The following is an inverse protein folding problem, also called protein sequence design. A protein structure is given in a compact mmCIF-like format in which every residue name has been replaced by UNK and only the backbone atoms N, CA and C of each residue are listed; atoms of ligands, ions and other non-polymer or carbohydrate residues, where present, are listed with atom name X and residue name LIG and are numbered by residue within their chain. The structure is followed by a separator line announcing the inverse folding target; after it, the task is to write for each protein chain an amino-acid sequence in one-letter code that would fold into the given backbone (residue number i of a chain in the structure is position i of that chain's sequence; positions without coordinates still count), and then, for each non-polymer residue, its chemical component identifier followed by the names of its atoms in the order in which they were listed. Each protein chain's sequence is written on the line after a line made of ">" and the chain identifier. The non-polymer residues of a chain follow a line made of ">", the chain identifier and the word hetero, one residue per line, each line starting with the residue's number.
data_IF_589227629154
#
_entry.id   IF_589227629154
#
_cell.length_a   1.000
_cell.length_b   1.000
_cell.length_c   1.000
_cell.angle_alpha   90.00
_cell.angle_beta   90.00
_cell.angle_gamma   90.00
#
_symmetry.space_group_name_H-M   'P 1'
#
loop_
_entity.id
_entity.type
_entity.pdbx_description
1 polymer ?
#
# COMPACT_ATOMS: atom_id res chain seq x y z
N UNK A 1 5.41 13.20 -27.02
CA UNK A 1 4.97 12.89 -25.58
C UNK A 1 6.22 13.70 -24.39
N UNK A 2 6.22 14.76 -23.90
CA UNK A 2 6.81 15.40 -23.06
C UNK A 2 6.61 15.01 -22.00
N UNK A 3 7.50 14.28 -20.99
CA UNK A 3 7.57 14.13 -19.38
C UNK A 3 7.07 15.67 -19.40
N UNK A 4 6.32 15.85 -17.92
CA UNK A 4 6.45 17.07 -17.26
C UNK A 4 7.39 16.65 -16.67
N UNK A 5 7.81 18.08 -16.04
CA UNK A 5 8.61 18.60 -14.98
C UNK A 5 8.26 17.85 -14.07
N UNK A 6 7.49 17.50 -12.85
CA UNK A 6 7.02 16.23 -11.91
C UNK A 6 7.55 15.33 -12.82
N UNK A 7 7.60 14.99 -13.46
CA UNK A 7 7.70 13.14 -13.88
C UNK A 7 9.17 13.17 -13.72
N UNK A 8 9.95 14.08 -14.54
CA UNK A 8 11.49 13.66 -14.16
C UNK A 8 12.41 14.10 -13.10
N UNK A 9 11.17 15.36 -12.40
CA UNK A 9 11.69 14.77 -11.17
C UNK A 9 11.21 13.72 -10.12
N UNK A 10 10.06 12.95 -10.27
CA UNK A 10 9.98 11.60 -9.46
C UNK A 10 10.91 10.95 -9.99
N UNK A 11 11.38 10.67 -11.28
CA UNK A 11 12.54 9.60 -11.64
C UNK A 11 13.70 9.62 -11.25
N UNK A 12 14.54 10.88 -11.01
CA UNK A 12 15.62 11.26 -10.62
C UNK A 12 15.61 11.22 -9.12
N UNK A 13 14.42 11.22 -8.87
CA UNK A 13 15.12 11.29 -7.12
C UNK A 13 14.21 10.08 -6.47
N UNK A 14 13.54 9.42 -6.92
CA UNK A 14 12.90 8.76 -6.43
C UNK A 14 13.57 7.18 -6.02
N UNK A 15 14.71 6.89 -6.69
CA UNK A 15 15.57 6.28 -5.67
C UNK A 15 15.76 6.75 -5.01
N UNK A 16 17.35 7.70 -4.79
CA UNK A 16 17.39 8.55 -3.20
C UNK A 16 16.46 8.37 -1.88
N UNK A 17 15.13 8.89 -2.92
CA UNK A 17 14.17 9.15 -1.54
C UNK A 17 13.44 8.21 -1.18
N UNK A 18 13.40 6.82 -1.37
CA UNK A 18 12.89 5.70 -0.60
C UNK A 18 13.62 5.50 -0.15
N UNK A 19 15.30 5.37 -0.70
CA UNK A 19 16.01 4.64 0.50
C UNK A 19 16.35 5.61 1.80
N UNK A 20 16.33 7.01 1.88
CA UNK A 20 16.08 7.93 2.86
C UNK A 20 14.91 7.77 3.54
N UNK A 21 13.77 7.46 2.93
CA UNK A 21 12.61 7.60 3.87
C UNK A 21 11.94 6.16 3.95
N UNK A 22 12.01 5.21 3.31
CA UNK A 22 11.64 3.89 3.65
C UNK A 22 12.89 2.65 4.36
N UNK A 23 14.14 3.42 4.89
CA UNK A 23 15.25 2.54 5.37
C UNK A 23 16.10 3.61 6.09
N UNK A 24 16.92 4.65 5.62
CA UNK A 24 17.34 5.23 6.76
C UNK A 24 16.67 6.09 7.91
N UNK A 25 15.74 6.77 7.24
CA UNK A 25 14.69 7.42 8.66
C UNK A 25 14.34 6.34 9.27
N UNK A 26 13.59 5.20 9.20
CA UNK A 26 12.78 4.81 10.43
C UNK A 26 13.98 3.55 11.12
N UNK A 27 14.81 3.73 10.77
CA UNK A 27 16.35 2.99 11.10
C UNK A 27 16.99 4.07 12.25
N UNK A 28 16.75 5.00 11.69
CA UNK A 28 17.99 6.73 12.67
C UNK A 28 17.24 7.21 13.69
N UNK A 29 15.88 7.32 13.41
CA UNK A 29 15.10 7.71 14.13
C UNK A 29 14.70 7.24 15.59
N UNK A 30 14.60 5.85 15.72
CA UNK A 30 14.25 5.57 17.25
C UNK A 30 15.62 4.85 17.54
N UNK A 31 17.20 4.52 16.70
CA UNK A 31 18.27 5.25 17.51
C UNK A 31 18.71 6.03 18.52
N UNK A 32 18.15 7.23 17.80
CA UNK A 32 18.28 8.78 18.54
C UNK A 32 17.08 8.51 19.49
N UNK A 33 16.13 8.34 19.34
CA UNK A 33 15.36 8.68 20.82
C UNK A 33 14.66 7.92 21.27
N UNK A 34 15.19 6.88 21.39
CA UNK A 34 15.23 5.18 22.26
C UNK A 34 16.38 4.25 22.96
N UNK A 35 17.66 5.31 22.03
CA UNK A 35 18.37 4.56 22.11
C UNK A 35 18.80 3.06 21.72
N UNK A 36 18.30 2.81 21.09
CA UNK A 36 18.03 1.03 20.17
C UNK A 36 19.12 0.93 19.94
N UNK A 37 19.39 -0.86 19.20
CA UNK A 37 20.73 -1.10 18.47
C UNK A 37 20.33 -0.76 16.98
N UNK A 38 21.27 -0.40 16.06
CA UNK A 38 21.11 0.39 14.91
C UNK A 38 20.27 -1.08 13.99
N UNK A 39 21.23 -2.22 14.26
CA UNK A 39 20.78 -3.56 13.51
C UNK A 39 19.90 -4.37 13.73
N UNK A 40 18.83 -4.17 15.23
CA UNK A 40 17.82 -4.45 15.36
C UNK A 40 16.58 -4.00 14.92
N UNK A 41 16.92 -2.63 14.56
CA UNK A 41 15.95 -1.50 13.93
C UNK A 41 15.91 -1.98 12.55
N UNK A 42 17.26 -1.91 12.13
CA UNK A 42 17.87 -2.05 10.30
C UNK A 42 16.57 -3.38 10.46
N UNK A 43 16.65 -4.43 11.37
CA UNK A 43 16.00 -5.47 10.54
C UNK A 43 14.13 -5.18 10.91
N UNK A 44 14.12 -4.73 12.03
CA UNK A 44 12.36 -4.64 12.27
C UNK A 44 11.68 -3.46 11.72
N UNK A 45 12.12 -2.12 11.90
CA UNK A 45 11.49 -1.19 11.56
C UNK A 45 11.80 -0.70 10.29
N UNK A 46 12.71 -1.07 9.52
CA UNK A 46 13.27 -0.96 8.22
C UNK A 46 12.66 -2.13 7.24
N UNK A 47 13.24 -3.77 7.44
CA UNK A 47 13.22 -4.62 6.04
C UNK A 47 11.98 -5.38 6.76
N UNK A 48 11.46 -5.85 7.90
CA UNK A 48 10.54 -6.66 8.58
C UNK A 48 8.96 -5.79 8.38
N UNK A 49 8.89 -4.13 8.61
CA UNK A 49 8.00 -3.51 8.17
C UNK A 49 7.56 -3.39 7.00
N UNK A 50 9.16 -2.94 5.73
CA UNK A 50 9.03 -3.19 4.43
C UNK A 50 8.13 -4.13 3.91
N UNK A 51 8.75 -5.49 4.12
CA UNK A 51 8.11 -6.78 3.55
C UNK A 51 6.55 -6.94 3.83
N UNK A 52 6.15 -6.55 5.44
CA UNK A 52 4.98 -6.81 5.62
C UNK A 52 4.19 -5.83 5.03
N UNK A 53 4.27 -4.74 4.79
CA UNK A 53 3.78 -3.50 3.78
C UNK A 53 3.56 -3.90 2.66
N UNK A 54 4.07 -4.15 2.13
CA UNK A 54 4.30 -4.90 0.40
C UNK A 54 3.10 -6.03 0.29
N UNK A 55 3.67 -6.86 1.42
CA UNK A 55 2.60 -8.33 1.26
C UNK A 55 1.04 -7.93 1.65
N UNK A 56 0.93 -7.09 2.62
CA UNK A 56 -0.18 -6.20 2.65
C UNK A 56 -0.97 -5.51 0.84
N UNK A 57 0.07 -5.00 0.26
CA UNK A 57 -0.16 -4.07 -0.80
C UNK A 57 -0.63 -5.26 -1.48
N UNK A 58 0.13 -6.54 -1.55
CA UNK A 58 0.50 -7.45 -2.65
C UNK A 58 -1.41 -7.78 -2.27
N UNK A 59 -1.76 -8.20 -1.44
CA UNK A 59 -3.16 -8.76 -1.06
C UNK A 59 -4.38 -8.26 -2.10
N UNK A 60 -4.20 -6.76 -2.62
CA UNK A 60 -5.14 -6.29 -3.23
C UNK A 60 -5.12 -6.91 -4.71
N UNK A 61 -4.18 -7.42 -5.35
CA UNK A 61 -4.10 -8.15 -6.55
C UNK A 61 -4.32 -9.65 -6.18
N UNK A 62 -3.66 -10.11 -5.30
CA UNK A 62 -4.10 -11.86 -4.85
C UNK A 62 -5.43 -12.34 -4.17
N UNK A 63 -5.58 -11.50 -3.06
CA UNK A 63 -6.72 -12.23 -2.24
C UNK A 63 -7.64 -11.17 -2.34
N UNK A 64 -8.29 -10.07 -2.88
CA UNK A 64 -9.03 -9.30 -3.31
C UNK A 64 -9.52 -9.71 -4.67
N UNK A 65 -9.10 -10.41 -5.77
CA UNK A 65 -9.25 -11.18 -6.69
C UNK A 65 -9.85 -12.40 -6.97
N UNK A 66 -9.90 -13.62 -5.57
CA UNK A 66 -9.92 -14.71 -5.35
C UNK A 66 -10.65 -14.73 -4.69
N UNK A 67 -11.19 -14.53 -3.06
CA UNK A 67 -11.89 -14.77 -2.00
C UNK A 67 -12.20 -13.65 -1.75
N UNK A 68 -13.78 -13.65 -1.78
CA UNK A 68 -15.12 -12.27 -1.58
C UNK A 68 -16.10 -12.73 -2.24
N UNK A 69 -17.20 -11.64 -2.24
CA UNK A 69 -18.26 -11.02 -2.77
C UNK A 69 -18.05 -10.51 -3.90
N UNK A 70 -18.99 -10.84 -4.64
CA UNK A 70 -18.93 -9.88 -5.94
C UNK A 70 -20.26 -9.23 -6.70
N UNK A 71 -21.25 -8.03 -5.43
CA UNK A 71 -21.99 -7.26 -5.87
C UNK A 71 -22.27 -6.41 -6.84
N UNK A 72 -21.19 -6.07 -7.90
CA UNK A 72 -21.63 -4.79 -8.81
C UNK A 72 -21.67 -5.46 -9.74
N UNK A 73 -20.51 -6.05 -9.82
CA UNK A 73 -19.79 -7.39 -11.65
C UNK A 73 -19.25 -8.20 -10.88
N UNK A 74 -20.37 -9.82 -11.60
CA UNK A 74 -19.88 -10.89 -11.62
C UNK A 74 -19.30 -11.67 -12.30
N UNK A 75 -18.95 -10.81 -13.24
CA UNK A 75 -18.20 -11.13 -14.56
C UNK A 75 -16.74 -10.95 -14.44
N UNK A 76 -16.21 -9.95 -13.47
CA UNK A 76 -14.70 -9.67 -13.77
C UNK A 76 -14.28 -10.65 -12.61
N UNK A 77 -13.08 -10.70 -11.79
CA UNK A 77 -12.75 -11.69 -10.52
C UNK A 77 -12.22 -10.45 -9.61
N UNK A 78 -12.55 -9.75 -9.51
CA UNK A 78 -12.57 -8.82 -8.11
C UNK A 78 -13.45 -8.42 -7.56
N UNK A 79 -13.22 -8.82 -6.13
CA UNK A 79 -13.94 -9.12 -4.69
C UNK A 79 -14.20 -8.55 -3.68
N UNK A 80 -15.17 -7.91 -3.63
CA UNK A 80 -15.07 -7.48 -1.78
C UNK A 80 -14.52 -8.10 -0.53
N UNK A 81 -13.64 -7.99 -0.33
CA UNK A 81 -13.21 -8.55 0.85
C UNK A 81 -12.29 -7.45 2.09
N UNK A 82 -13.25 -7.57 3.10
CA UNK A 82 -13.35 -6.71 4.55
C UNK A 82 -12.14 -7.03 4.99
N UNK A 83 -11.30 -8.33 5.00
CA UNK A 83 -9.86 -8.67 5.98
C UNK A 83 -9.20 -7.76 4.75
N UNK A 84 -8.94 -7.91 3.86
CA UNK A 84 -8.02 -6.92 2.76
C UNK A 84 -8.31 -5.67 3.20
N UNK A 85 -9.78 -5.43 3.21
CA UNK A 85 -9.48 -3.65 3.57
C UNK A 85 -9.24 -3.48 4.88
N UNK A 86 -9.24 -3.97 5.81
CA UNK A 86 -8.19 -3.61 6.96
C UNK A 86 -7.34 -2.81 6.86
N UNK A 87 -6.92 -4.52 6.10
CA UNK A 87 -5.10 -4.57 6.38
C UNK A 87 -4.66 -2.93 5.18
N UNK A 88 -5.49 -2.84 4.38
CA UNK A 88 -4.68 -2.20 3.38
C UNK A 88 -5.50 -0.73 3.04
N UNK A 89 -6.70 -0.59 4.48
CA UNK A 89 -6.42 0.56 5.06
C UNK A 89 -8.03 1.19 3.90
N UNK A 90 -8.53 -0.07 2.71
CA UNK A 90 -9.99 0.97 2.17
C UNK A 90 -9.82 -0.14 1.17
N UNK A 91 -8.88 -0.44 0.31
CA UNK A 91 -8.58 -0.74 -0.90
C UNK A 91 -8.88 -2.16 -1.21
N UNK A 92 -9.51 -3.27 -0.29
CA UNK A 92 -10.08 -4.18 -0.45
C UNK A 92 -11.42 -4.37 -0.76
N UNK A 93 -12.32 -3.48 -1.30
CA UNK A 93 -13.47 -2.92 -1.54
C UNK A 93 -13.68 -2.94 -3.20
N UNK A 94 -12.78 -4.36 -3.70
CA UNK A 94 -12.33 -4.40 -4.74
C UNK A 94 -13.13 -4.57 -6.32
N UNK A 95 -14.31 -5.06 -5.82
CA UNK A 95 -15.29 -5.66 -7.18
C UNK A 95 -15.71 -4.09 -7.50
N UNK A 96 -16.47 -3.40 -5.96
CA UNK A 96 -16.42 -1.56 -6.69
C UNK A 96 -15.65 -1.06 -7.25
N UNK A 97 -14.17 -1.25 -7.04
CA UNK A 97 -13.28 -0.58 -7.42
C UNK A 97 -12.90 -0.46 -8.35
N UNK A 98 -13.34 -1.81 -8.89
CA UNK A 98 -12.52 -2.24 -10.84
C UNK A 98 -14.12 -1.88 -11.05
N UNK A 99 -15.36 -1.86 -11.35
CA UNK A 99 -16.96 -1.65 -11.55
C UNK A 99 -16.91 0.38 -12.00
N UNK A 100 -16.22 0.83 -10.92
CA UNK A 100 -16.51 2.22 -10.62
C UNK A 100 -15.46 3.19 -10.32
N UNK A 101 -14.09 2.73 -11.35
CA UNK A 101 -12.64 3.37 -11.10
C UNK A 101 -11.87 4.75 -11.23
N UNK A 102 -13.74 5.96 -11.54
CA UNK A 102 -13.58 7.18 -11.06
C UNK A 102 -13.75 7.47 -10.26
N UNK A 103 -14.72 6.81 -9.00
CA UNK A 103 -14.59 7.26 -7.28
C UNK A 103 -13.46 7.11 -6.17
N UNK A 104 -13.64 8.27 -6.00
CA UNK A 104 -12.33 8.75 -5.28
C UNK A 104 -12.31 7.62 -3.98
N UNK A 105 -13.40 7.10 -3.49
CA UNK A 105 -13.48 6.46 -1.94
C UNK A 105 -13.20 5.04 -2.61
N UNK A 106 -13.35 4.77 -3.21
CA UNK A 106 -12.86 3.38 -3.98
C UNK A 106 -14.09 2.33 -3.59
N UNK A 107 -15.18 2.56 -2.64
CA UNK A 107 -16.37 1.88 -1.74
C UNK A 107 -17.13 2.79 -2.32
N UNK A 108 -18.33 2.17 -1.78
CA UNK A 108 -19.94 2.60 -2.13
C UNK A 108 -20.27 3.21 -0.82
N UNK A 109 -19.47 2.83 0.30
CA UNK A 109 -19.85 3.85 1.68
C UNK A 109 -19.28 4.81 1.96
N UNK A 110 -17.90 4.40 1.75
CA UNK A 110 -16.60 5.37 2.57
C UNK A 110 -16.10 4.71 3.28
N UNK A 111 -15.79 5.15 4.45
CA UNK A 111 -14.98 4.76 5.83
C UNK A 111 -15.28 3.39 6.44
N UNK A 112 -16.29 2.90 5.97
CA UNK A 112 -17.16 1.68 6.48
C UNK A 112 -16.18 0.42 6.49
N UNK A 113 -15.76 0.15 6.91
CA UNK A 113 -15.13 -1.64 7.09
C UNK A 113 -15.97 -2.72 7.50
#
# INVERSE_FOLDING_TARGET
>A
MFASIDEICFYRFYTPLVLFFSFYMPTMIPVWYWGETVWNLFFIAAMARYCVSLNITWLVNSAAHKYGDQPFDKYIEARENPVVTLLTTGEGWHNYHHVFPWDYATSELGYTF
#
